data_IF_318292627809
#
_entry.id   IF_318292627809
#
_cell.length_a   1.000
_cell.length_b   1.000
_cell.length_c   1.000
_cell.angle_alpha   90.00
_cell.angle_beta   90.00
_cell.angle_gamma   90.00
#
_symmetry.space_group_name_H-M   'P 1'
#
loop_
_entity.id
_entity.type
_entity.pdbx_description
1 polymer ?
#
# COMPACT_ATOMS: atom_id res chain seq x y z
N UNK A 1 16.07 22.89 -1.13
CA UNK A 1 14.83 21.85 -0.70
C UNK A 1 14.14 21.06 -1.98
N UNK A 2 13.67 20.01 -1.59
CA UNK A 2 12.87 19.22 -2.88
C UNK A 2 12.07 19.82 -3.77
N UNK A 3 12.09 20.09 -4.73
CA UNK A 3 11.00 20.50 -6.09
C UNK A 3 10.01 20.26 -5.81
N UNK A 4 9.51 19.14 -5.13
CA UNK A 4 8.32 18.23 -5.27
C UNK A 4 7.14 18.22 -3.87
N UNK A 5 7.62 19.19 -3.38
CA UNK A 5 6.94 19.82 -2.03
C UNK A 5 5.67 20.89 -2.28
N UNK A 6 4.01 20.81 -2.78
CA UNK A 6 3.55 21.47 -2.20
C UNK A 6 2.71 21.77 -1.23
N UNK A 7 3.00 23.32 -0.92
CA UNK A 7 2.18 23.76 0.40
C UNK A 7 1.03 23.93 -0.11
N UNK A 8 -0.04 24.11 1.34
CA UNK A 8 -1.43 23.81 1.52
C UNK A 8 -2.01 24.31 2.38
N UNK A 9 -2.74 25.69 2.57
CA UNK A 9 -2.95 25.82 3.57
C UNK A 9 -4.27 26.12 4.12
N UNK A 10 -5.10 25.59 4.80
CA UNK A 10 -6.51 25.11 4.94
C UNK A 10 -6.93 25.74 6.57
N UNK A 11 -7.61 26.74 6.42
CA UNK A 11 -8.87 27.68 7.53
C UNK A 11 -9.83 26.93 7.90
N UNK A 12 -9.95 25.59 8.42
CA UNK A 12 -11.83 25.61 9.06
C UNK A 12 -12.11 26.56 9.95
N UNK A 13 -13.37 26.91 9.48
CA UNK A 13 -13.50 27.68 10.62
C UNK A 13 -14.71 26.58 11.31
N UNK A 14 -14.06 26.09 12.39
CA UNK A 14 -14.51 25.22 13.51
C UNK A 14 -13.99 25.48 14.95
N UNK A 15 -15.00 25.65 15.94
CA UNK A 15 -14.27 25.82 17.31
C UNK A 15 -13.23 24.69 18.06
N UNK A 16 -13.56 23.26 17.03
CA UNK A 16 -13.18 22.39 17.81
C UNK A 16 -11.90 21.97 16.42
N UNK A 17 -10.46 20.93 17.60
CA UNK A 17 -10.29 20.33 16.30
C UNK A 17 -10.51 18.97 15.73
N UNK A 18 -10.59 18.75 14.07
CA UNK A 18 -10.86 17.90 13.42
C UNK A 18 -10.01 16.44 14.06
N UNK A 19 -10.65 15.22 14.05
CA UNK A 19 -10.12 13.90 13.61
C UNK A 19 -9.50 13.91 12.61
N UNK A 20 -8.07 12.62 12.38
CA UNK A 20 -7.67 12.27 10.91
C UNK A 20 -8.57 12.27 10.25
N UNK A 21 -9.78 11.08 10.18
CA UNK A 21 -11.01 10.96 9.50
C UNK A 21 -11.50 12.52 8.78
N UNK A 22 -12.29 12.98 9.72
CA UNK A 22 -12.49 14.29 9.13
C UNK A 22 -12.19 15.37 8.85
N UNK A 23 -10.78 15.05 8.98
CA UNK A 23 -10.03 16.21 7.92
C UNK A 23 -9.93 15.76 6.87
N UNK A 24 -9.21 14.33 6.36
CA UNK A 24 -9.35 13.75 4.92
C UNK A 24 -10.97 14.13 4.10
N UNK A 25 -11.61 13.62 5.00
CA UNK A 25 -13.49 13.87 4.32
C UNK A 25 -13.59 15.63 3.88
N UNK A 26 -12.96 16.51 4.49
CA UNK A 26 -12.60 17.46 4.16
C UNK A 26 -12.16 18.04 2.90
N UNK A 27 -10.75 17.55 3.31
CA UNK A 27 -10.01 17.62 2.15
C UNK A 27 -10.72 17.02 1.04
N UNK A 28 -11.21 15.85 0.75
CA UNK A 28 -11.53 15.06 -0.32
C UNK A 28 -12.72 15.91 -0.82
N UNK A 29 -13.49 17.21 -0.41
CA UNK A 29 -14.33 17.93 -0.71
C UNK A 29 -13.72 19.13 -1.04
N UNK A 30 -12.60 19.84 -0.95
CA UNK A 30 -11.64 21.00 -0.93
C UNK A 30 -11.11 21.42 -2.91
N UNK A 31 -10.89 22.40 -2.71
CA UNK A 31 -10.88 22.39 -3.91
C UNK A 31 -9.41 21.93 -4.98
N UNK A 32 -8.61 22.08 -3.66
CA UNK A 32 -7.48 21.41 -4.13
C UNK A 32 -7.19 20.08 -4.91
N UNK A 33 -7.90 19.44 -4.22
CA UNK A 33 -7.79 18.02 -5.18
C UNK A 33 -8.07 18.13 -6.37
N UNK A 34 -8.91 19.13 -6.94
CA UNK A 34 -9.58 19.32 -8.06
C UNK A 34 -8.46 19.88 -8.94
N UNK A 35 -7.93 20.52 -8.37
CA UNK A 35 -6.52 21.74 -8.98
C UNK A 35 -5.17 21.21 -9.17
N UNK A 36 -5.22 20.01 -8.19
CA UNK A 36 -3.73 19.00 -8.15
C UNK A 36 -3.91 17.53 -8.86
N UNK A 37 -5.37 17.53 -9.06
CA UNK A 37 -5.84 16.11 -9.71
C UNK A 37 -5.77 15.07 -8.61
N UNK A 38 -5.32 14.92 -7.45
CA UNK A 38 -5.64 13.93 -6.18
C UNK A 38 -6.48 13.03 -6.08
N UNK A 39 -6.45 11.99 -6.42
CA UNK A 39 -7.37 11.05 -6.39
C UNK A 39 -7.65 10.38 -4.93
N UNK A 40 -6.96 10.34 -3.85
CA UNK A 40 -6.76 9.60 -2.71
C UNK A 40 -5.43 10.26 -1.99
N UNK A 41 -6.27 10.94 -0.89
CA UNK A 41 -4.56 11.41 0.63
C UNK A 41 -4.44 10.35 1.19
N UNK A 42 -3.11 10.19 1.00
CA UNK A 42 -2.51 8.98 2.20
C UNK A 42 -1.78 10.08 3.05
N UNK A 43 -2.11 9.95 4.31
CA UNK A 43 -1.06 10.58 5.73
C UNK A 43 0.14 9.91 5.61
N UNK A 44 1.52 10.04 5.70
CA UNK A 44 2.47 9.67 5.45
C UNK A 44 2.96 8.48 6.52
N UNK A 45 2.15 9.14 7.62
CA UNK A 45 2.26 8.38 9.11
C UNK A 45 1.78 6.96 8.57
N UNK A 46 0.19 6.97 8.02
CA UNK A 46 -0.17 5.64 7.96
C UNK A 46 0.95 4.69 6.85
N UNK A 47 1.67 5.36 6.26
CA UNK A 47 2.89 4.48 5.27
C UNK A 47 3.89 4.31 6.19
N UNK A 48 4.19 4.75 6.99
CA UNK A 48 4.94 4.37 7.86
C UNK A 48 4.85 3.55 8.65
N UNK A 49 3.66 3.05 9.14
CA UNK A 49 3.23 1.93 9.93
C UNK A 49 2.88 0.74 8.72
N UNK A 50 2.39 1.07 7.44
CA UNK A 50 2.26 0.02 6.65
C UNK A 50 3.53 -0.74 5.81
N UNK A 51 4.55 -0.01 6.14
CA UNK A 51 5.66 -0.45 5.56
C UNK A 51 6.59 -0.55 6.40
N UNK A 52 6.44 -0.60 7.79
CA UNK A 52 7.26 -1.04 8.73
C UNK A 52 8.67 -0.67 8.97
N UNK A 53 8.45 0.79 8.52
CA UNK A 53 10.00 1.62 8.57
C UNK A 53 10.30 3.01 9.52
N UNK A 54 11.17 2.52 9.71
CA UNK A 54 11.41 4.35 10.43
C UNK A 54 11.28 5.29 10.07
N UNK A 55 10.75 6.33 10.37
CA UNK A 55 10.30 7.53 10.54
C UNK A 55 11.77 8.19 9.53
N UNK A 56 12.48 7.92 9.94
CA UNK A 56 13.57 8.97 9.47
C UNK A 56 14.40 8.47 8.01
N UNK A 57 13.99 7.06 8.04
CA UNK A 57 14.10 5.98 6.77
C UNK A 57 13.36 6.68 5.47
N UNK A 58 11.82 6.88 5.79
CA UNK A 58 10.72 7.14 5.55
C UNK A 58 11.32 8.07 4.41
N UNK A 59 11.43 9.42 5.74
CA UNK A 59 11.83 10.55 5.19
C UNK A 59 12.76 10.81 4.70
N UNK A 60 14.18 10.08 5.01
CA UNK A 60 15.33 10.53 3.59
C UNK A 60 15.12 9.53 2.28
N UNK A 61 14.06 9.10 2.02
CA UNK A 61 14.00 7.72 1.13
C UNK A 61 13.35 8.64 -0.02
N UNK A 62 12.27 9.65 0.84
CA UNK A 62 11.58 9.79 -0.03
C UNK A 62 11.21 11.61 -0.31
N UNK A 63 11.38 12.14 1.04
CA UNK A 63 11.67 13.90 0.65
C UNK A 63 13.20 13.89 0.13
N UNK A 64 14.19 13.04 -0.18
CA UNK A 64 15.09 13.41 -0.25
C UNK A 64 15.61 13.19 -2.10
N UNK A 65 14.84 12.80 -2.74
CA UNK A 65 14.49 11.85 -4.07
C UNK A 65 13.35 12.54 -4.55
N UNK A 66 13.71 12.93 -5.41
CA UNK A 66 12.56 13.78 -6.54
C UNK A 66 11.66 13.16 -7.17
N UNK A 67 11.08 11.63 -6.51
CA UNK A 67 10.15 10.55 -6.71
C UNK A 67 9.12 11.25 -7.36
N UNK A 68 8.28 11.73 -6.04
CA UNK A 68 7.12 12.05 -6.41
C UNK A 68 6.56 13.13 -5.52
N UNK A 69 5.67 13.66 -5.53
CA UNK A 69 4.76 15.00 -5.29
C UNK A 69 4.40 14.72 -3.76
N UNK A 70 4.45 15.39 -2.69
CA UNK A 70 3.96 15.38 -1.52
C UNK A 70 3.28 16.30 -1.17
N UNK A 71 2.12 17.14 -0.13
CA UNK A 71 1.51 18.10 -0.05
C UNK A 71 1.64 18.00 1.69
N UNK A 72 2.19 19.40 2.06
CA UNK A 72 2.29 19.59 3.32
C UNK A 72 0.69 20.81 3.33
N UNK A 73 -0.27 19.57 4.38
CA UNK A 73 -1.24 20.41 4.44
C UNK A 73 -1.13 21.02 5.88
N UNK A 74 -1.34 22.25 6.28
CA UNK A 74 -1.40 22.81 7.35
C UNK A 74 -3.00 23.73 7.39
N UNK A 75 -2.94 24.23 8.99
CA UNK A 75 -4.03 24.86 8.66
C UNK A 75 -4.41 24.90 10.69
N UNK A 76 -5.84 26.09 11.14
CA UNK A 76 -6.01 26.21 12.33
C UNK A 76 -6.75 24.66 12.44
N UNK A 77 -7.28 24.13 13.80
CA UNK A 77 -7.83 22.76 14.10
C UNK A 77 -7.86 22.12 13.57
N UNK A 78 -6.58 21.53 12.60
CA UNK A 78 -6.39 20.36 11.47
C UNK A 78 -5.54 19.57 12.75
N UNK A 79 -5.61 17.91 12.41
CA UNK A 79 -4.77 17.24 12.94
C UNK A 79 -3.15 17.44 12.93
N UNK A 80 -2.31 16.80 13.90
CA UNK A 80 -1.01 17.11 13.92
C UNK A 80 -0.45 16.54 12.52
N UNK A 81 -0.50 15.87 11.98
CA UNK A 81 -0.12 14.92 10.56
C UNK A 81 -0.58 15.72 9.27
N UNK A 82 1.11 16.59 8.73
CA UNK A 82 1.08 17.50 8.02
C UNK A 82 1.17 17.25 6.45
N UNK A 83 1.80 16.08 6.62
CA UNK A 83 2.31 15.44 5.28
C UNK A 83 1.54 14.42 4.98
N UNK A 84 1.11 14.44 2.98
CA UNK A 84 0.15 13.64 2.97
C UNK A 84 1.11 13.15 1.31
N UNK A 85 0.41 12.35 0.47
CA UNK A 85 0.72 12.00 -0.73
C UNK A 85 -0.23 11.35 -1.76
N UNK A 86 -0.01 11.57 -2.66
CA UNK A 86 -1.45 11.20 -3.73
C UNK A 86 -1.42 9.60 -4.13
N UNK A 87 -2.24 8.69 -3.43
CA UNK A 87 -2.38 7.29 -3.89
C UNK A 87 -1.76 7.01 -5.37
N UNK A 88 -1.98 7.37 -6.33
CA UNK A 88 -1.60 6.83 -7.65
C UNK A 88 0.42 7.26 -7.49
N UNK A 89 0.26 8.57 -7.06
CA UNK A 89 1.60 8.70 -7.43
C UNK A 89 2.55 7.47 -6.55
N UNK A 90 2.20 7.42 -5.25
CA UNK A 90 2.46 6.56 -4.40
C UNK A 90 2.67 5.26 -5.13
N UNK A 91 1.56 4.75 -5.89
CA UNK A 91 1.59 3.12 -6.28
C UNK A 91 2.77 3.07 -7.34
N UNK A 92 2.54 4.65 -8.21
CA UNK A 92 3.89 4.52 -9.70
C UNK A 92 4.88 4.56 -8.45
N UNK A 93 5.13 5.13 -7.79
CA UNK A 93 6.46 4.66 -7.13
C UNK A 93 7.27 3.63 -6.96
N UNK A 94 5.70 2.85 -5.78
CA UNK A 94 6.22 1.65 -6.16
C UNK A 94 7.10 0.71 -6.94
N UNK A 95 5.78 0.96 -8.19
CA UNK A 95 5.83 0.17 -9.41
C UNK A 95 7.15 0.57 -9.86
N UNK A 96 7.47 2.30 -10.09
CA UNK A 96 8.43 1.97 -11.39
C UNK A 96 9.60 2.71 -10.75
N UNK A 97 9.83 2.71 -9.27
CA UNK A 97 11.45 3.31 -9.01
C UNK A 97 11.52 2.43 -7.62
N UNK A 98 10.49 1.17 -7.22
CA UNK A 98 10.82 0.65 -6.05
C UNK A 98 11.01 -0.79 -6.78
N UNK A 99 10.98 -0.69 -7.91
CA UNK A 99 10.91 -2.62 -8.90
C UNK A 99 9.64 -3.03 -8.12
N UNK A 100 8.54 -3.46 -8.10
CA UNK A 100 7.88 -3.62 -7.29
C UNK A 100 7.51 -4.94 -8.28
N UNK A 101 7.37 -6.48 -7.80
CA UNK A 101 6.61 -7.19 -7.92
C UNK A 101 5.43 -8.05 -7.61
N UNK A 102 4.83 -8.15 -8.27
CA UNK A 102 3.05 -8.10 -8.06
C UNK A 102 3.06 -9.99 -8.12
N UNK A 103 2.98 -10.55 -7.62
CA UNK A 103 2.42 -12.31 -7.05
C UNK A 103 1.12 -12.00 -7.22
N UNK A 104 0.28 -12.22 -8.43
CA UNK A 104 -1.62 -12.10 -8.04
C UNK A 104 -1.93 -13.83 -8.64
N UNK A 105 -3.23 -14.01 -7.97
CA UNK A 105 -3.52 -15.61 -7.87
C UNK A 105 -4.77 -15.22 -8.66
N UNK A 106 -5.35 -16.03 -9.57
CA UNK A 106 -6.03 -16.26 -10.15
C UNK A 106 -6.93 -17.64 -10.51
N UNK A 107 -8.16 -18.26 -10.28
CA UNK A 107 -8.59 -18.82 -11.33
C UNK A 107 -8.48 -19.19 -11.51
N UNK A 108 -7.97 -20.51 -12.28
CA UNK A 108 -8.44 -20.80 -13.68
C UNK A 108 -10.13 -20.87 -13.75
N UNK A 109 -10.52 -21.04 -15.09
CA UNK A 109 -12.23 -20.75 -15.40
C UNK A 109 -12.82 -21.92 -15.10
N UNK A 110 -12.30 -22.68 -14.50
CA UNK A 110 -13.55 -24.42 -13.92
C UNK A 110 -13.17 -24.28 -12.26
N UNK A 111 -12.65 -22.90 -11.97
CA UNK A 111 -11.88 -22.88 -10.36
C UNK A 111 -11.58 -24.47 -9.87
N UNK A 112 -10.50 -25.35 -10.61
CA UNK A 112 -9.87 -26.41 -9.80
C UNK A 112 -8.77 -25.47 -9.87
N UNK A 113 -7.61 -24.92 -10.42
CA UNK A 113 -6.23 -24.43 -10.35
C UNK A 113 -6.23 -23.09 -10.62
N UNK A 114 -5.29 -22.70 -8.88
CA UNK A 114 -4.86 -21.46 -9.10
C UNK A 114 -3.63 -20.85 -9.74
N UNK A 115 -3.39 -20.41 -10.59
CA UNK A 115 -2.58 -19.86 -11.24
C UNK A 115 -1.94 -18.30 -10.45
N UNK A 116 -0.63 -18.92 -10.03
CA UNK A 116 0.06 -17.29 -9.76
C UNK A 116 0.66 -16.90 -11.04
N UNK A 117 0.34 -15.40 -11.17
CA UNK A 117 1.03 -14.50 -12.35
C UNK A 117 2.34 -13.88 -11.52
N UNK A 118 3.36 -13.92 -11.77
CA UNK A 118 4.34 -12.99 -11.41
C UNK A 118 4.65 -11.99 -12.21
N UNK A 119 4.29 -10.57 -11.53
CA UNK A 119 3.68 -9.46 -12.65
C UNK A 119 5.28 -8.77 -12.29
N UNK A 120 6.27 -8.33 -12.89
CA UNK A 120 7.27 -7.72 -12.64
C UNK A 120 6.87 -5.89 -13.27
N UNK A 121 7.74 -4.93 -13.08
CA UNK A 121 7.54 -3.08 -13.59
C UNK A 121 6.34 -3.08 -14.81
N UNK A 122 7.26 -3.89 -16.44
CA UNK A 122 6.52 -4.04 -17.58
C UNK A 122 5.11 -4.71 -17.67
N UNK A 123 5.19 -5.93 -16.97
CA UNK A 123 4.12 -6.58 -17.07
C UNK A 123 2.68 -6.29 -16.24
N UNK A 124 2.18 -5.62 -14.98
CA UNK A 124 1.77 -4.80 -14.69
C UNK A 124 0.66 -3.71 -15.27
N UNK A 125 -0.45 -4.75 -15.45
CA UNK A 125 -1.34 -3.74 -16.08
C UNK A 125 -2.30 -2.52 -15.29
N UNK A 126 -2.76 -1.73 -16.55
CA UNK A 126 -3.50 -0.58 -15.16
C UNK A 126 -4.73 -0.86 -14.77
N UNK A 127 -5.16 -2.02 -14.82
CA UNK A 127 -6.10 -2.81 -13.74
C UNK A 127 -5.17 -3.28 -12.68
N UNK A 128 -4.15 -3.86 -12.71
CA UNK A 128 -3.48 -4.07 -11.79
C UNK A 128 -3.12 -2.99 -10.95
N UNK A 129 -2.63 -1.87 -11.04
CA UNK A 129 -2.09 -1.01 -10.66
C UNK A 129 -3.13 -0.11 -9.91
N UNK A 130 -4.24 -0.53 -10.42
CA UNK A 130 -5.44 0.27 -9.66
C UNK A 130 -6.03 -0.64 -8.59
N UNK A 131 -6.10 -1.51 -8.78
CA UNK A 131 -6.34 -2.94 -7.46
C UNK A 131 -5.47 -2.83 -6.46
N UNK A 132 -4.22 -3.03 -6.86
CA UNK A 132 -3.13 -2.49 -5.96
C UNK A 132 -3.22 -1.32 -4.65
N UNK A 133 -3.34 -0.20 -5.72
CA UNK A 133 -4.04 1.24 -5.41
C UNK A 133 -4.75 1.42 -3.93
N UNK A 134 -5.93 0.86 -4.55
CA UNK A 134 -6.80 0.40 -3.65
C UNK A 134 -6.63 -0.31 -2.24
N UNK A 135 -5.76 -1.56 -2.51
CA UNK A 135 -5.71 -2.47 -1.48
C UNK A 135 -4.68 -1.59 -0.66
N UNK A 136 -3.55 -1.03 -1.08
CA UNK A 136 -2.36 0.23 -0.41
C UNK A 136 -3.79 1.20 0.61
N UNK A 137 -4.39 1.59 0.09
CA UNK A 137 -5.49 2.83 0.64
C UNK A 137 -6.12 2.35 1.66
N UNK A 138 -6.85 0.93 1.46
CA UNK A 138 -7.56 0.42 2.36
C UNK A 138 -6.97 0.05 3.61
N UNK A 139 -5.21 0.06 3.42
CA UNK A 139 -4.50 -0.90 4.95
C UNK A 139 -4.72 -2.36 4.70
N UNK A 140 -4.97 -2.85 3.53
CA UNK A 140 -4.79 -4.26 3.34
C UNK A 140 -3.19 -4.89 2.66
N UNK A 141 -2.49 -3.90 2.84
CA UNK A 141 -1.36 -4.44 2.80
C UNK A 141 -0.24 -4.92 4.18
N UNK A 142 -0.29 -6.31 4.11
CA UNK A 142 0.56 -6.88 5.41
C UNK A 142 1.58 -7.17 5.51
N UNK A 143 2.34 -6.48 6.51
CA UNK A 143 3.64 -7.72 6.63
C UNK A 143 3.65 -8.87 7.32
N UNK A 144 4.69 -9.33 7.39
CA UNK A 144 4.40 -10.85 7.30
C UNK A 144 4.59 -11.27 9.17
N UNK A 145 4.58 -9.81 9.99
CA UNK A 145 4.30 -9.72 11.19
C UNK A 145 2.82 -9.57 11.59
N UNK A 146 2.55 -8.73 10.85
CA UNK A 146 1.28 -7.98 11.22
C UNK A 146 -0.11 -9.24 10.39
N UNK A 147 0.79 -10.23 9.89
CA UNK A 147 -0.15 -11.29 9.35
C UNK A 147 0.08 -12.89 10.91
N UNK A 148 1.12 -12.72 11.19
CA UNK A 148 1.72 -13.16 12.13
C UNK A 148 0.56 -13.10 13.53
N UNK A 149 0.42 -11.92 13.61
CA UNK A 149 -0.48 -11.21 14.84
C UNK A 149 -1.82 -10.78 14.39
N UNK A 150 -2.68 -11.25 13.52
CA UNK A 150 -3.76 -11.22 13.14
C UNK A 150 -4.17 -12.89 12.91
N UNK A 151 -3.84 -13.71 12.18
CA UNK A 151 -4.43 -14.81 12.30
C UNK A 151 -3.20 -15.60 13.52
N UNK A 152 -2.68 -15.06 14.22
CA UNK A 152 -2.23 -15.96 15.43
C UNK A 152 -1.45 -16.92 15.07
N UNK A 153 -0.36 -16.98 14.09
CA UNK A 153 0.56 -18.02 13.41
C UNK A 153 1.93 -17.41 13.13
N UNK A 154 2.76 -18.92 12.96
CA UNK A 154 3.96 -18.54 13.15
C UNK A 154 4.27 -17.92 11.72
N UNK A 155 5.98 -17.51 11.89
CA UNK A 155 6.50 -16.99 10.50
C UNK A 155 6.54 -18.23 9.48
N UNK A 156 7.13 -18.99 9.46
CA UNK A 156 7.25 -19.93 8.67
C UNK A 156 5.90 -20.45 8.20
N UNK A 157 4.65 -20.84 8.87
CA UNK A 157 3.18 -20.99 8.26
C UNK A 157 3.44 -19.56 7.15
N UNK A 158 3.40 -18.10 7.45
CA UNK A 158 3.37 -16.88 7.16
C UNK A 158 4.05 -16.90 5.91
N UNK A 159 4.54 -17.12 5.61
CA UNK A 159 5.87 -17.32 5.02
C UNK A 159 5.51 -17.66 3.62
N UNK A 160 4.62 -19.51 3.84
CA UNK A 160 4.59 -20.12 2.74
C UNK A 160 3.62 -19.61 2.16
N UNK A 161 2.30 -18.51 2.99
CA UNK A 161 1.56 -17.79 1.87
C UNK A 161 1.72 -17.31 0.74
N UNK A 162 2.92 -16.74 0.24
CA UNK A 162 3.00 -15.69 -0.73
C UNK A 162 3.33 -16.42 -1.96
N UNK A 163 3.37 -18.13 -2.09
CA UNK A 163 2.82 -18.70 -2.98
C UNK A 163 1.03 -18.88 -3.82
N UNK A 164 0.14 -18.85 -2.39
CA UNK A 164 -1.45 -18.75 -2.25
C UNK A 164 -2.25 -17.61 -2.16
N UNK A 165 -2.49 -16.82 -2.15
CA UNK A 165 -2.74 -15.65 -1.43
C UNK A 165 -1.21 -14.81 -2.45
N UNK A 166 -2.36 -13.48 -3.39
CA UNK A 166 -1.65 -12.49 -3.30
C UNK A 166 -0.54 -11.48 -2.63
N UNK A 167 0.34 -11.58 -3.31
CA UNK A 167 1.44 -10.28 -2.48
C UNK A 167 2.22 -9.24 -3.12
N UNK A 168 2.64 -8.12 -2.99
CA UNK A 168 3.74 -7.71 -3.39
C UNK A 168 5.37 -7.91 -2.90
N UNK A 169 6.63 -7.56 -3.66
CA UNK A 169 7.36 -7.39 -2.89
C UNK A 169 8.43 -6.16 -3.72
N UNK A 170 9.03 -5.24 -3.05
CA UNK A 170 9.65 -4.25 -3.27
C UNK A 170 10.46 -4.15 -2.55
N UNK A 171 12.03 -3.07 -3.27
CA UNK A 171 12.86 -2.57 -2.62
C UNK A 171 12.64 -1.08 -2.45
N UNK A 172 13.16 -0.33 -1.69
CA UNK A 172 13.12 1.22 -2.34
C UNK A 172 14.86 1.58 -2.73
N UNK A 173 14.90 2.62 -3.50
CA UNK A 173 15.74 3.11 -4.34
C UNK A 173 17.45 3.03 -3.52
N UNK A 174 18.33 2.30 -3.89
CA UNK A 174 19.57 2.34 -3.19
C UNK A 174 19.32 1.42 -1.66
N UNK A 175 18.26 0.82 -1.69
CA UNK A 175 18.48 -0.28 -0.25
C UNK A 175 18.39 -1.82 -0.90
N UNK A 176 19.10 -2.23 -0.45
CA UNK A 176 19.21 -4.25 -0.01
C UNK A 176 17.74 -4.75 0.26
N UNK A 177 17.46 -3.75 0.99
CA UNK A 177 16.03 -4.47 1.89
C UNK A 177 15.08 -4.67 0.98
N UNK A 178 14.56 -6.18 1.00
CA UNK A 178 12.89 -6.58 0.42
C UNK A 178 12.25 -6.37 1.59
N UNK A 179 11.17 -5.65 0.67
CA UNK A 179 9.42 -5.41 1.84
C UNK A 179 8.81 -6.57 1.16
N UNK A 180 7.81 -7.67 1.29
CA UNK A 180 7.14 -8.08 0.99
C UNK A 180 5.83 -7.67 1.93
N UNK A 181 4.75 -7.66 1.00
CA UNK A 181 3.53 -7.53 1.53
C UNK A 181 2.72 -8.72 1.11
N UNK A 182 1.56 -9.13 2.09
CA UNK A 182 0.62 -9.99 1.62
C UNK A 182 -0.63 -8.46 1.48
N UNK A 183 -1.48 -9.30 0.39
CA UNK A 183 -3.08 -8.37 0.15
C UNK A 183 -3.86 -8.87 0.77
N UNK A 184 -4.46 -8.60 1.69
CA UNK A 184 -5.24 -9.25 2.85
C UNK A 184 -6.91 -8.33 2.07
N UNK A 185 -7.74 -8.49 1.33
CA UNK A 185 -9.21 -8.00 1.10
C UNK A 185 -10.32 -8.75 1.08
N UNK A 186 -9.87 -10.30 1.42
CA UNK A 186 -11.30 -11.46 1.56
C UNK A 186 -11.40 -11.42 3.27
N UNK A 187 -12.71 -11.93 4.07
CA UNK A 187 -12.80 -11.91 5.05
C UNK A 187 -11.64 -13.07 5.56
N UNK A 188 -11.66 -13.03 7.15
CA UNK A 188 -10.79 -13.41 7.85
C UNK A 188 -11.10 -15.02 7.79
N UNK A 189 -12.07 -15.33 7.77
CA UNK A 189 -12.27 -17.17 7.34
C UNK A 189 -11.70 -17.46 6.45
N UNK A 190 -12.07 -16.87 4.99
CA UNK A 190 -10.91 -17.28 3.46
C UNK A 190 -9.75 -17.46 3.91
N UNK A 191 -9.02 -16.13 4.73
CA UNK A 191 -7.67 -16.64 4.63
C UNK A 191 -7.03 -17.68 5.89
N UNK A 192 -8.09 -17.78 6.67
CA UNK A 192 -8.02 -19.37 7.68
C UNK A 192 -7.89 -20.21 7.25
N UNK A 193 -9.43 -20.44 6.36
CA UNK A 193 -9.29 -21.69 5.44
C UNK A 193 -8.21 -21.80 4.75
N UNK A 194 -7.71 -20.99 3.60
CA UNK A 194 -6.35 -21.09 3.49
C UNK A 194 -4.70 -21.61 3.70
N UNK A 195 -4.98 -21.25 5.26
CA UNK A 195 -3.55 -21.49 6.27
C UNK A 195 -4.01 -22.40 6.91
N UNK A 196 -4.94 -23.02 7.49
CA UNK A 196 -5.18 -24.68 7.44
C UNK A 196 -5.01 -25.69 6.14
N UNK A 197 -5.34 -25.43 5.22
CA UNK A 197 -5.44 -25.70 4.01
C UNK A 197 -4.02 -26.13 2.92
N UNK A 198 -3.25 -25.36 3.54
CA UNK A 198 -2.24 -24.63 2.83
C UNK A 198 -1.59 -25.64 1.47
N UNK A 199 -0.81 -26.64 2.10
CA UNK A 199 -0.47 -27.86 1.46
C UNK A 199 -1.31 -27.99 -0.28
N UNK A 200 -2.88 -28.21 0.40
CA UNK A 200 -3.69 -28.45 -0.64
C UNK A 200 -3.22 -27.70 -1.61
N UNK A 201 -3.86 -26.32 -1.52
CA UNK A 201 -3.76 -25.22 -2.16
C UNK A 201 -2.13 -24.41 -2.98
N UNK A 202 -1.05 -25.33 -2.36
CA UNK A 202 0.12 -25.66 -3.04
C UNK A 202 -0.02 -26.21 -3.99
N UNK A 203 -0.71 -27.67 -4.01
CA UNK A 203 0.10 -28.53 -4.80
C UNK A 203 -1.08 -27.82 -6.38
N UNK A 204 -1.98 -27.14 -5.98
CA UNK A 204 -2.96 -26.61 -7.10
C UNK A 204 -2.07 -25.47 -8.06
N UNK A 205 -1.14 -24.89 -7.47
CA UNK A 205 -0.26 -23.73 -8.23
C UNK A 205 0.47 -24.13 -9.18
N UNK A 206 -0.23 -23.76 -10.10
CA UNK A 206 0.76 -23.45 -12.00
C UNK A 206 1.16 -21.67 -11.58
N UNK A 207 2.81 -22.11 -11.90
CA UNK A 207 3.76 -20.68 -11.56
C UNK A 207 3.47 -20.31 -13.28
N UNK A 208 2.77 -18.68 -13.68
CA UNK A 208 3.78 -18.13 -14.76
C UNK A 208 4.24 -17.19 -14.37
N UNK A 209 5.55 -16.58 -14.90
CA UNK A 209 6.78 -15.69 -15.26
C UNK A 209 6.25 -14.73 -16.59
#
# INVERSE_FOLDING_TARGET
>A
MPNNRIKITINVKNSTKLTLEQALNYFHKHEFIQIYGIHRLIPLNTLIELLNISRSSFERTLFKNDYFKYYEITGENLPRNKYYVDQKDLLDFFVNHCNLNFNKIVYNDNGDKLVLHRLSKGSISIKDKEYLAELLSSGAWFSSKMMEDKFNRTRAIISRLSNVIDSVTFSFPQSNRHFRRYLIYQPDDYYLHIIKNYEKFTRLIKIIE
#
